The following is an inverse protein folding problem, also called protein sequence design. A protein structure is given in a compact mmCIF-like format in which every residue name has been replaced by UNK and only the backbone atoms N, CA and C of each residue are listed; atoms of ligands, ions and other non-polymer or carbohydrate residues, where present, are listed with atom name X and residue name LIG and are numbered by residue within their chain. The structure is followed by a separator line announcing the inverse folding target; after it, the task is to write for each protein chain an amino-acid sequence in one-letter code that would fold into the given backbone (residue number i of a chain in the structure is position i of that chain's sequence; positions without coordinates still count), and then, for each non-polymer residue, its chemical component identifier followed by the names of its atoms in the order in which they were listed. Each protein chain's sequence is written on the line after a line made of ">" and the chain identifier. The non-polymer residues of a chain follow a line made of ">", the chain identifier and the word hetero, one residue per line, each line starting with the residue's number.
data_IF_301504151171
#
_entry.id   IF_301504151171
#
_cell.length_a   1.000
_cell.length_b   1.000
_cell.length_c   1.000
_cell.angle_alpha   90.00
_cell.angle_beta   90.00
_cell.angle_gamma   90.00
#
_symmetry.space_group_name_H-M   'P 1'
#
loop_
_entity.id
_entity.type
_entity.pdbx_description
1 polymer ?
#
# COMPACT_ATOMS: atom_id res chain seq x y z
N UNK A 1 49.80 -3.57 30.07
CA UNK A 1 48.34 -3.99 29.75
C UNK A 1 47.37 -3.18 29.19
N UNK A 2 47.62 -2.25 27.93
CA UNK A 2 47.29 -1.87 27.02
C UNK A 2 46.85 -2.54 26.12
N UNK A 3 47.68 -3.78 26.02
CA UNK A 3 47.48 -4.60 24.38
C UNK A 3 46.23 -6.06 24.65
N UNK A 4 46.14 -6.07 25.56
CA UNK A 4 44.87 -6.98 26.09
C UNK A 4 43.12 -6.53 25.39
N UNK A 5 43.39 -5.02 25.64
CA UNK A 5 41.97 -4.45 26.01
C UNK A 5 41.70 -4.27 24.33
N UNK A 6 42.76 -3.61 23.34
CA UNK A 6 43.01 -3.65 22.11
C UNK A 6 43.21 -5.09 21.49
N UNK A 7 43.21 -6.01 21.63
CA UNK A 7 42.68 -7.32 20.86
C UNK A 7 41.82 -7.62 20.94
N UNK A 8 40.95 -8.12 22.12
CA UNK A 8 39.35 -8.24 22.46
C UNK A 8 38.61 -7.49 21.74
N UNK A 9 39.36 -6.01 21.39
CA UNK A 9 38.46 -5.23 20.18
C UNK A 9 38.72 -5.46 18.97
N UNK A 10 39.90 -5.69 18.51
CA UNK A 10 40.00 -6.08 17.13
C UNK A 10 39.07 -7.59 16.87
N UNK A 11 39.19 -8.48 17.92
CA UNK A 11 38.51 -10.15 17.90
C UNK A 11 36.90 -9.62 17.81
N UNK A 12 36.68 -8.82 18.33
CA UNK A 12 34.90 -8.62 18.26
C UNK A 12 34.46 -7.43 17.42
N UNK A 13 35.35 -6.73 16.76
CA UNK A 13 35.13 -6.65 14.70
C UNK A 13 35.04 -7.26 13.71
N UNK A 14 35.92 -8.38 13.60
CA UNK A 14 36.67 -9.54 13.33
C UNK A 14 35.22 -10.26 13.22
N UNK A 15 34.54 -10.85 14.40
CA UNK A 15 33.76 -11.36 14.59
C UNK A 15 32.33 -11.07 14.16
N UNK A 16 32.13 -9.79 14.47
CA UNK A 16 30.93 -8.87 13.71
C UNK A 16 30.83 -8.74 12.17
N UNK A 17 32.58 -8.64 11.64
CA UNK A 17 32.12 -8.69 10.30
C UNK A 17 32.17 -9.92 9.61
N UNK A 18 32.41 -11.44 10.31
CA UNK A 18 32.58 -12.51 9.64
C UNK A 18 30.93 -12.97 10.05
N UNK A 19 30.29 -12.82 10.86
CA UNK A 19 28.81 -12.80 11.16
C UNK A 19 28.16 -11.94 9.84
N UNK A 20 28.15 -10.82 9.43
CA UNK A 20 27.59 -9.84 8.24
C UNK A 20 27.90 -10.30 7.24
N UNK A 21 29.23 -11.02 6.66
CA UNK A 21 29.36 -11.53 5.26
C UNK A 21 28.87 -13.00 4.99
N UNK A 22 28.41 -13.74 6.44
CA UNK A 22 27.82 -15.06 6.22
C UNK A 22 26.64 -14.59 6.15
N UNK A 23 25.69 -13.41 7.10
CA UNK A 23 24.30 -13.11 6.53
C UNK A 23 24.39 -12.70 4.87
N UNK A 24 24.96 -11.90 4.46
CA UNK A 24 25.09 -11.60 3.15
C UNK A 24 25.16 -12.95 2.04
N UNK A 25 26.02 -13.92 2.23
CA UNK A 25 26.15 -15.39 1.52
C UNK A 25 24.64 -15.81 1.27
N UNK A 26 24.00 -15.75 2.46
CA UNK A 26 23.15 -16.64 2.89
C UNK A 26 21.87 -15.59 2.01
N UNK A 27 21.39 -14.97 2.54
CA UNK A 27 20.85 -13.84 1.99
C UNK A 27 20.78 -13.94 0.23
N UNK A 28 22.21 -13.73 -0.59
CA UNK A 28 22.94 -13.51 -1.78
C UNK A 28 22.39 -15.59 -2.59
N UNK A 29 22.25 -16.15 -1.50
CA UNK A 29 21.81 -17.73 -2.12
C UNK A 29 20.39 -17.64 -2.07
N UNK A 30 20.07 -17.17 -1.23
CA UNK A 30 18.52 -17.33 -1.06
C UNK A 30 17.49 -16.91 -2.31
N UNK A 31 18.19 -15.66 -2.87
CA UNK A 31 18.12 -14.62 -4.51
C UNK A 31 18.27 -15.84 -5.27
N UNK A 32 19.60 -16.47 -5.73
CA UNK A 32 19.49 -17.36 -6.69
C UNK A 32 18.70 -18.50 -6.67
N UNK A 33 18.19 -18.91 -5.70
CA UNK A 33 16.97 -19.82 -5.57
C UNK A 33 15.32 -19.60 -6.00
N UNK A 34 15.63 -18.39 -5.58
CA UNK A 34 14.21 -17.88 -6.02
C UNK A 34 14.31 -17.47 -7.30
N UNK A 35 15.24 -16.68 -7.67
CA UNK A 35 15.22 -16.70 -9.00
C UNK A 35 15.20 -17.63 -10.28
N UNK A 36 16.03 -18.37 -9.92
CA UNK A 36 16.24 -20.25 -10.35
C UNK A 36 14.60 -20.83 -10.49
N UNK A 37 13.65 -20.35 -9.61
CA UNK A 37 12.49 -21.35 -9.36
C UNK A 37 11.69 -20.34 -10.57
N UNK A 38 11.45 -18.80 -9.96
CA UNK A 38 11.11 -17.84 -11.34
C UNK A 38 10.94 -18.44 -12.43
N UNK A 39 12.30 -18.16 -13.12
CA UNK A 39 12.87 -18.05 -14.61
C UNK A 39 12.11 -19.86 -14.74
N UNK A 40 12.19 -20.97 -14.26
CA UNK A 40 11.98 -22.66 -14.83
C UNK A 40 9.97 -21.98 -14.35
N UNK A 41 9.93 -21.70 -13.71
CA UNK A 41 7.97 -21.48 -13.94
C UNK A 41 7.40 -20.62 -15.04
N UNK A 42 8.52 -19.84 -15.57
CA UNK A 42 8.18 -19.50 -16.90
C UNK A 42 8.35 -20.09 -17.88
N UNK A 43 9.56 -20.85 -18.13
CA UNK A 43 9.71 -21.43 -19.18
C UNK A 43 8.62 -22.47 -19.22
N UNK A 44 8.13 -23.19 -18.07
CA UNK A 44 7.26 -24.37 -18.12
C UNK A 44 5.84 -24.28 -18.42
N UNK A 45 5.85 -22.90 -18.34
CA UNK A 45 4.52 -22.13 -18.65
C UNK A 45 4.15 -21.92 -20.09
N UNK A 46 5.36 -21.63 -20.52
CA UNK A 46 5.74 -21.30 -22.48
C UNK A 46 5.57 -22.58 -22.97
N UNK A 47 5.97 -23.93 -22.23
CA UNK A 47 6.10 -25.07 -23.27
C UNK A 47 4.80 -25.76 -23.00
N UNK A 48 4.02 -25.27 -21.83
CA UNK A 48 2.45 -25.66 -22.04
C UNK A 48 2.02 -24.97 -22.80
N UNK A 49 2.11 -23.46 -22.92
CA UNK A 49 1.11 -22.91 -24.31
C UNK A 49 1.81 -23.06 -25.31
N UNK A 50 2.56 -23.58 -25.80
CA UNK A 50 2.92 -23.63 -27.30
C UNK A 50 2.70 -25.35 -27.61
N UNK A 51 2.30 -26.47 -26.29
CA UNK A 51 1.82 -27.62 -26.42
C UNK A 51 0.03 -27.40 -27.03
N UNK A 52 -0.25 -26.22 -26.16
CA UNK A 52 -2.00 -26.01 -26.49
C UNK A 52 -2.19 -25.03 -27.70
N UNK A 53 -1.06 -24.72 -28.73
CA UNK A 53 -1.09 -24.30 -29.90
C UNK A 53 -1.15 -25.11 -31.06
N UNK A 54 -1.47 -26.49 -31.10
CA UNK A 54 -1.25 -27.65 -32.03
C UNK A 54 -2.52 -28.09 -32.03
N UNK A 55 -3.80 -27.61 -31.45
CA UNK A 55 -5.02 -28.73 -31.69
C UNK A 55 -6.04 -27.62 -32.24
N UNK A 56 -5.88 -26.72 -32.56
CA UNK A 56 -7.24 -25.88 -33.38
C UNK A 56 -6.86 -25.59 -34.23
N UNK A 57 -6.61 -26.30 -35.90
CA UNK A 57 -6.76 -25.95 -37.23
C UNK A 57 -8.23 -26.35 -37.50
N UNK A 58 -9.01 -25.37 -37.36
CA UNK A 58 -9.90 -25.28 -38.36
C UNK A 58 -10.76 -24.21 -39.30
N UNK A 59 -10.36 -23.75 -39.82
CA UNK A 59 -12.27 -23.13 -41.03
C UNK A 59 -12.07 -21.70 -40.52
N UNK A 60 -12.19 -20.45 -41.27
CA UNK A 60 -12.88 -19.18 -40.94
C UNK A 60 -12.38 -19.01 -42.79
N UNK A 61 -13.31 -18.59 -43.25
CA UNK A 61 -13.46 -18.09 -44.69
C UNK A 61 -13.41 -16.09 -44.69
N UNK A 62 -12.56 -16.13 -45.75
CA UNK A 62 -12.45 -14.11 -46.09
C UNK A 62 -13.74 -13.69 -45.96
N UNK A 63 -13.69 -12.92 -45.58
CA UNK A 63 -14.68 -11.60 -45.60
C UNK A 63 -14.04 -10.31 -45.33
N UNK A 64 -13.96 -9.19 -46.23
CA UNK A 64 -14.36 -7.99 -46.55
C UNK A 64 -13.38 -7.06 -45.92
N UNK A 65 -11.99 -6.29 -46.15
CA UNK A 65 -12.38 -4.91 -45.57
C UNK A 65 -13.17 -4.07 -45.47
N UNK A 66 -12.73 -3.03 -44.16
CA UNK A 66 -13.54 -1.89 -44.33
C UNK A 66 -12.40 -0.90 -43.04
N UNK A 67 -11.72 0.02 -43.78
CA UNK A 67 -10.78 1.13 -43.91
C UNK A 67 -11.86 1.87 -42.11
N UNK A 68 -11.19 1.66 -41.16
CA UNK A 68 -11.94 2.75 -39.67
C UNK A 68 -10.54 3.23 -39.27
N UNK A 69 -10.27 4.45 -38.91
CA UNK A 69 -9.25 5.54 -38.53
C UNK A 69 -9.23 5.58 -37.06
N UNK A 70 -8.37 5.42 -36.71
CA UNK A 70 -7.35 5.37 -35.42
C UNK A 70 -8.54 6.37 -34.03
N UNK A 71 -9.00 6.16 -33.51
CA UNK A 71 -9.13 6.58 -32.25
C UNK A 71 -9.01 6.19 -30.73
N UNK A 72 -7.68 6.46 -30.71
CA UNK A 72 -7.11 6.11 -29.10
C UNK A 72 -8.45 6.33 -28.13
N UNK A 73 -8.70 4.85 -27.97
CA UNK A 73 -9.46 4.33 -26.37
C UNK A 73 -8.37 4.51 -25.58
N UNK A 74 -8.60 5.71 -24.75
CA UNK A 74 -8.27 4.93 -23.18
C UNK A 74 -9.10 4.22 -22.68
N UNK A 75 -8.51 3.16 -22.32
CA UNK A 75 -9.53 2.18 -21.27
C UNK A 75 -9.28 2.60 -20.74
N UNK A 76 -10.53 2.55 -20.10
CA UNK A 76 -10.83 3.16 -19.09
C UNK A 76 -11.16 1.51 -17.80
N UNK A 77 -9.90 1.58 -16.83
CA UNK A 77 -9.79 0.60 -16.05
C UNK A 77 -11.53 -0.07 -15.79
N UNK A 78 -11.96 -1.24 -15.83
CA UNK A 78 -13.33 -1.88 -15.73
C UNK A 78 -13.73 -1.20 -14.08
N UNK A 79 -14.43 -0.30 -13.88
CA UNK A 79 -15.57 -0.16 -12.67
C UNK A 79 -15.30 -1.32 -12.01
N UNK A 80 -15.47 -1.48 -10.66
CA UNK A 80 -15.10 -2.18 -9.50
C UNK A 80 -16.54 -2.42 -9.52
N UNK A 81 -17.15 -3.94 -9.31
CA UNK A 81 -18.69 -3.79 -8.38
C UNK A 81 -19.03 -2.94 -7.37
N UNK A 82 -19.71 -2.08 -7.46
CA UNK A 82 -20.24 -1.30 -6.45
C UNK A 82 -21.14 -1.98 -5.41
N UNK A 83 -20.54 -2.38 -3.94
CA UNK A 83 -21.21 -3.07 -3.26
C UNK A 83 -22.66 -2.48 -2.60
N UNK A 84 -23.20 -3.11 -1.68
CA UNK A 84 -24.83 -3.16 -1.17
C UNK A 84 -24.44 -2.31 -0.12
N UNK A 85 -23.46 -1.93 0.69
CA UNK A 85 -23.54 -1.29 1.87
C UNK A 85 -23.63 -0.10 1.90
N UNK A 86 -24.74 0.57 2.08
CA UNK A 86 -25.43 2.37 2.42
C UNK A 86 -24.18 3.20 3.13
N UNK A 87 -23.77 4.39 2.21
CA UNK A 87 -23.22 5.29 2.77
C UNK A 87 -23.72 5.29 4.52
N UNK A 88 -22.36 5.27 5.49
CA UNK A 88 -22.72 5.59 6.25
C UNK A 88 -22.51 6.90 7.01
N UNK A 89 -23.83 6.99 8.16
CA UNK A 89 -24.06 8.62 8.79
C UNK A 89 -22.87 9.42 8.72
N UNK A 90 -22.32 10.73 8.76
CA UNK A 90 -21.46 11.36 9.22
C UNK A 90 -21.16 11.21 10.40
N UNK A 91 -21.82 11.43 11.34
CA UNK A 91 -22.05 11.66 12.74
C UNK A 91 -20.98 10.29 13.63
N UNK A 92 -20.45 8.83 12.67
CA UNK A 92 -19.84 8.17 13.28
C UNK A 92 -20.63 7.15 14.27
N UNK A 93 -21.83 6.85 13.79
CA UNK A 93 -23.04 6.10 14.49
C UNK A 93 -23.21 4.91 13.62
N UNK A 94 -22.86 4.34 12.68
CA UNK A 94 -22.92 3.45 11.96
C UNK A 94 -21.84 2.22 12.99
N UNK A 95 -22.64 1.25 13.41
CA UNK A 95 -21.71 -0.36 13.27
C UNK A 95 -20.31 -0.21 12.93
N UNK A 96 -19.54 -0.84 14.06
CA UNK A 96 -18.37 -1.08 12.88
C UNK A 96 -18.34 -2.56 12.03
N UNK A 97 -17.91 -2.32 11.23
CA UNK A 97 -17.69 -3.03 9.90
C UNK A 97 -16.64 -3.61 9.03
N UNK A 98 -15.95 -4.23 8.76
CA UNK A 98 -14.84 -4.83 8.47
C UNK A 98 -14.36 -5.61 7.05
N UNK A 99 -15.95 -5.66 6.14
CA UNK A 99 -15.65 -6.81 5.32
C UNK A 99 -17.07 -6.09 4.83
N UNK A 100 -16.90 -5.76 3.23
CA UNK A 100 -17.85 -5.78 2.47
C UNK A 100 -17.98 -6.11 1.02
N UNK A 101 -18.79 -6.32 0.08
CA UNK A 101 -19.11 -6.91 -0.69
C UNK A 101 -18.77 -6.00 -2.26
N UNK A 102 -18.07 -5.18 -2.01
CA UNK A 102 -18.05 -4.31 -3.07
C UNK A 102 -17.17 -2.90 -2.97
N UNK A 103 -17.23 -1.73 -4.15
CA UNK A 103 -16.86 -0.46 -3.56
C UNK A 103 -18.06 -0.08 -3.25
N UNK A 104 -17.53 1.10 -2.36
CA UNK A 104 -18.70 1.88 -1.53
C UNK A 104 -19.36 2.90 -2.75
N UNK A 105 -20.75 3.04 -2.76
CA UNK A 105 -21.29 3.68 -3.46
C UNK A 105 -20.68 5.71 -3.39
N UNK A 106 -20.42 6.50 -4.24
CA UNK A 106 -20.55 7.90 -3.86
C UNK A 106 -21.15 8.25 -2.69
N UNK A 107 -20.43 8.42 -1.53
CA UNK A 107 -20.65 9.34 -0.11
C UNK A 107 -20.20 10.11 0.24
N UNK A 108 -19.17 11.17 -0.61
CA UNK A 108 -18.89 12.23 -0.21
C UNK A 108 -18.79 13.16 -1.03
N UNK A 109 -19.01 14.68 -1.17
CA UNK A 109 -19.20 15.65 -1.78
C UNK A 109 -18.05 16.01 -2.09
N UNK A 110 -17.47 16.27 -3.42
CA UNK A 110 -15.89 16.64 -3.84
C UNK A 110 -15.99 18.14 -3.59
N UNK A 111 -16.66 19.10 -3.18
CA UNK A 111 -16.73 20.17 -3.06
C UNK A 111 -16.20 20.55 -1.74
N UNK A 112 -16.84 19.41 -0.81
CA UNK A 112 -16.10 19.43 0.43
C UNK A 112 -14.79 19.25 1.02
N UNK A 113 -14.47 20.03 2.09
CA UNK A 113 -13.22 19.44 3.02
C UNK A 113 -13.37 18.54 3.78
N UNK A 114 -12.35 17.57 3.79
CA UNK A 114 -12.32 16.36 4.50
C UNK A 114 -11.02 16.20 5.31
N UNK A 115 -11.23 16.15 6.67
CA UNK A 115 -9.96 15.67 7.50
C UNK A 115 -10.57 14.47 7.93
N UNK A 116 -9.04 13.68 8.46
CA UNK A 116 -9.02 12.71 8.97
C UNK A 116 -8.26 12.98 10.45
N UNK A 117 -9.13 12.37 11.60
CA UNK A 117 -7.94 12.44 12.89
C UNK A 117 -7.90 11.23 13.62
N UNK A 118 -6.48 10.70 13.65
CA UNK A 118 -6.09 9.80 13.88
C UNK A 118 -5.52 9.85 15.35
N UNK A 119 -6.56 8.76 16.06
CA UNK A 119 -5.93 8.82 18.08
C UNK A 119 -5.39 7.11 17.86
N UNK A 120 -3.93 7.28 18.14
CA UNK A 120 -3.11 6.00 18.24
C UNK A 120 -3.02 6.20 19.51
N UNK A 121 -2.04 4.99 20.43
CA UNK A 121 -1.80 4.54 21.29
C UNK A 121 -0.44 5.60 21.78
N UNK A 122 0.49 6.30 21.22
CA UNK A 122 1.29 7.34 21.28
C UNK A 122 1.14 8.69 20.83
N UNK A 123 0.10 8.92 20.15
CA UNK A 123 -0.26 10.58 20.45
C UNK A 123 -1.22 10.50 19.08
N UNK A 124 -1.64 11.33 18.81
CA UNK A 124 -2.66 11.78 17.64
C UNK A 124 -1.90 12.65 16.72
N UNK A 125 -2.80 12.81 15.58
CA UNK A 125 -2.18 13.06 14.50
C UNK A 125 -3.54 13.54 13.09
N UNK A 126 -3.20 14.03 12.54
CA UNK A 126 -4.60 15.20 11.22
C UNK A 126 -3.98 15.29 10.04
N UNK A 127 -4.73 14.20 9.44
CA UNK A 127 -4.29 14.64 7.93
C UNK A 127 -5.41 15.03 7.32
N UNK A 128 -4.86 16.18 6.03
CA UNK A 128 -5.97 16.82 5.04
C UNK A 128 -6.28 15.57 4.34
N UNK A 129 -7.50 15.16 3.62
CA UNK A 129 -7.95 14.60 2.78
C UNK A 129 -7.79 15.34 1.18
N UNK A 130 -7.29 14.85 -0.04
CA UNK A 130 -7.53 15.69 -1.29
C UNK A 130 -8.80 14.82 -2.04
N UNK A 131 -9.90 15.06 -1.89
CA UNK A 131 -10.70 14.85 -2.33
C UNK A 131 -11.14 15.56 -4.18
N UNK A 132 -10.39 16.19 -4.20
CA UNK A 132 -10.22 16.91 -5.80
C UNK A 132 -8.87 15.91 -6.76
N UNK A 133 -8.84 15.46 -5.83
CA UNK A 133 -7.42 14.65 -6.36
C UNK A 133 -7.37 13.62 -7.14
N UNK A 134 -8.09 12.98 -5.75
CA UNK A 134 -8.39 11.25 -5.45
C UNK A 134 -9.67 11.30 -5.26
N UNK A 135 -10.88 11.63 -5.94
CA UNK A 135 -12.21 11.24 -5.00
C UNK A 135 -12.57 10.22 -4.59
N UNK A 136 -12.40 8.86 -5.85
CA UNK A 136 -12.95 8.09 -5.70
C UNK A 136 -12.02 7.23 -3.76
N UNK A 137 -10.73 7.42 -4.14
CA UNK A 137 -9.26 6.64 -2.57
C UNK A 137 -10.56 7.53 -1.67
N UNK A 138 -10.47 9.28 -1.74
CA UNK A 138 -10.90 10.02 -0.48
C UNK A 138 -12.86 9.36 0.16
N UNK A 139 -13.16 8.96 -0.98
CA UNK A 139 -14.78 8.53 -0.76
C UNK A 139 -14.17 6.98 0.23
N UNK A 140 -13.53 6.21 -0.61
CA UNK A 140 -13.39 4.58 0.22
C UNK A 140 -12.73 4.70 1.51
N UNK A 141 -11.95 6.08 1.86
CA UNK A 141 -10.95 6.09 2.86
C UNK A 141 -12.30 6.68 4.05
N UNK A 142 -13.13 7.75 3.56
CA UNK A 142 -13.97 8.30 4.58
C UNK A 142 -15.13 7.10 4.65
N UNK A 143 -15.65 6.16 3.65
CA UNK A 143 -16.44 5.05 3.44
C UNK A 143 -15.89 4.00 4.56
N UNK A 144 -14.85 3.67 5.01
CA UNK A 144 -14.41 2.53 5.55
C UNK A 144 -14.16 3.32 7.66
N UNK A 145 -13.48 4.51 7.41
CA UNK A 145 -13.57 5.30 8.86
C UNK A 145 -14.89 5.32 9.51
N UNK A 146 -16.06 5.74 8.32
CA UNK A 146 -17.52 5.89 9.37
C UNK A 146 -18.10 4.72 9.38
N UNK A 147 -17.62 3.48 9.26
CA UNK A 147 -17.39 2.14 9.70
C UNK A 147 -16.79 1.56 10.16
N UNK A 148 -16.14 2.62 11.12
CA UNK A 148 -15.06 2.23 12.44
C UNK A 148 -14.16 0.97 11.57
N UNK A 149 -13.72 0.52 10.32
CA UNK A 149 -12.89 0.10 10.09
C UNK A 149 -11.14 0.00 10.39
N UNK A 150 -10.95 1.28 10.54
CA UNK A 150 -10.06 1.50 11.25
C UNK A 150 -9.55 1.74 12.20
N UNK A 151 -10.88 1.48 13.61
CA UNK A 151 -10.99 1.55 15.19
C UNK A 151 -9.83 -0.05 15.45
N UNK A 152 -8.70 0.17 16.37
CA UNK A 152 -7.82 -0.75 16.74
C UNK A 152 -6.71 -1.94 15.89
N UNK A 153 -7.07 -0.83 14.58
CA UNK A 153 -5.99 -1.46 13.39
C UNK A 153 -4.89 -1.07 13.49
N UNK A 154 -3.77 -2.17 13.36
CA UNK A 154 -2.27 -1.96 13.68
C UNK A 154 -1.47 -1.16 12.79
N UNK A 155 -0.30 -0.64 12.79
CA UNK A 155 0.62 -0.23 11.62
C UNK A 155 1.77 -1.56 11.61
N UNK A 156 1.19 -2.44 10.50
CA UNK A 156 1.73 -3.75 11.03
C UNK A 156 2.87 -3.63 9.77
N UNK A 157 3.47 -2.93 9.08
CA UNK A 157 4.54 -2.35 8.05
C UNK A 157 5.45 -1.29 8.65
N UNK A 158 6.60 -0.97 9.39
CA UNK A 158 6.83 -0.16 9.79
C UNK A 158 8.52 0.29 8.86
N UNK A 159 9.18 0.62 8.07
CA UNK A 159 10.26 0.92 7.62
C UNK A 159 10.73 2.14 7.80
N UNK A 160 12.01 2.29 8.95
CA UNK A 160 12.55 3.55 9.28
C UNK A 160 13.03 4.67 7.99
N UNK A 161 12.90 5.84 7.69
CA UNK A 161 13.35 6.83 6.77
C UNK A 161 12.32 6.72 5.22
N UNK A 162 11.30 5.46 5.20
CA UNK A 162 10.39 5.04 4.59
C UNK A 162 8.98 5.37 4.44
N UNK A 163 8.23 4.46 5.24
CA UNK A 163 6.78 4.55 5.44
C UNK A 163 6.47 4.26 6.45
N UNK A 164 5.07 4.27 6.68
CA UNK A 164 4.38 3.70 8.15
C UNK A 164 3.06 2.68 7.39
N UNK A 165 2.90 1.77 7.41
CA UNK A 165 1.95 1.26 6.77
C UNK A 165 0.55 0.68 7.74
N UNK A 166 -0.57 0.48 7.30
CA UNK A 166 -1.56 0.23 7.97
C UNK A 166 -2.71 -0.30 7.22
N UNK A 167 -3.82 -0.51 8.28
CA UNK A 167 -4.98 -0.30 6.94
C UNK A 167 -5.69 -1.73 7.45
N UNK A 168 -5.27 -3.09 7.47
CA UNK A 168 -5.25 -4.41 7.57
C UNK A 168 -6.34 -4.45 8.82
N UNK A 169 -7.48 -4.42 8.09
CA UNK A 169 -8.81 -4.68 9.59
C UNK A 169 -9.13 -6.52 9.42
N UNK A 170 -9.25 -6.95 8.32
CA UNK A 170 -9.31 -8.30 8.45
C UNK A 170 -8.26 -9.23 8.54
N UNK A 171 -6.87 -9.14 8.59
CA UNK A 171 -6.19 -9.53 9.39
C UNK A 171 -4.76 -9.00 9.83
N UNK A 172 -4.43 -8.03 9.91
CA UNK A 172 -3.77 -7.53 10.60
C UNK A 172 -2.39 -7.62 10.56
N UNK A 173 -1.59 -9.16 8.92
CA UNK A 173 -0.53 -9.15 8.59
C UNK A 173 0.01 -8.40 7.46
N UNK A 174 -1.08 -7.57 6.80
CA UNK A 174 -0.71 -6.91 5.47
C UNK A 174 -1.68 -7.86 4.16
N UNK A 175 -1.97 -8.98 4.86
CA UNK A 175 -2.59 -9.60 3.37
C UNK A 175 -4.59 -9.70 3.82
N UNK A 176 -4.55 -9.08 4.09
CA UNK A 176 -6.08 -8.80 4.09
C UNK A 176 -6.57 -7.14 3.24
N UNK A 177 -7.94 -6.69 3.59
CA UNK A 177 -8.42 -5.97 2.85
C UNK A 177 -10.22 -5.86 3.48
N UNK A 178 -10.62 -4.90 2.96
CA UNK A 178 -12.08 -4.55 2.84
C UNK A 178 -12.84 -5.70 1.81
N UNK A 179 -12.50 -6.69 1.33
CA UNK A 179 -13.45 -7.48 0.61
C UNK A 179 -13.60 -7.06 -0.63
N UNK A 180 -13.09 -6.30 -1.45
CA UNK A 180 -13.02 -5.51 -2.95
C UNK A 180 -11.78 -4.33 -3.16
N UNK A 181 -11.64 -4.28 -4.71
CA UNK A 181 -10.62 -3.55 -4.91
C UNK A 181 -10.96 -2.34 -6.25
N UNK A 182 -10.47 -1.52 -5.89
CA UNK A 182 -10.70 0.19 -6.86
C UNK A 182 -9.60 0.30 -7.42
N UNK A 183 -10.09 1.06 -8.83
CA UNK A 183 -9.04 1.84 -9.77
C UNK A 183 -8.02 2.97 -8.91
N UNK A 184 -7.03 2.59 -9.23
CA UNK A 184 -5.70 3.97 -9.44
C UNK A 184 -6.58 5.45 -9.54
N UNK A 185 -5.73 6.14 -8.62
CA UNK A 185 -6.13 7.68 -9.08
C UNK A 185 -4.70 8.35 -8.57
N UNK A 186 -3.62 8.11 -9.52
CA UNK A 186 -2.44 8.00 -9.59
C UNK A 186 -1.56 9.87 -9.48
N UNK A 187 -1.32 10.16 -8.70
CA UNK A 187 -0.22 11.50 -8.70
C UNK A 187 0.42 11.82 -10.15
N UNK A 188 1.15 12.75 -10.20
CA UNK A 188 1.23 13.52 -12.02
C UNK A 188 2.79 12.74 -11.87
N UNK A 189 3.44 13.36 -10.93
CA UNK A 189 5.03 12.15 -10.14
C UNK A 189 5.25 12.31 -9.09
N UNK A 190 6.13 11.11 -8.66
CA UNK A 190 7.01 10.50 -7.72
C UNK A 190 7.54 11.67 -6.85
N UNK A 191 7.51 13.06 -7.19
CA UNK A 191 7.72 14.24 -6.12
C UNK A 191 6.87 14.80 -5.77
N UNK A 192 5.78 14.18 -5.55
CA UNK A 192 4.58 14.56 -4.80
C UNK A 192 4.40 13.91 -3.48
N UNK A 193 5.28 12.64 -3.03
CA UNK A 193 5.16 12.31 -2.40
C UNK A 193 6.25 12.69 -1.10
N UNK A 194 5.19 13.80 -0.43
CA UNK A 194 6.31 14.33 0.71
C UNK A 194 6.11 13.62 1.66
N UNK A 195 7.14 14.21 3.02
CA UNK A 195 7.47 13.84 3.88
C UNK A 195 5.66 13.97 4.69
N UNK A 196 4.84 12.95 5.54
CA UNK A 196 3.19 13.24 5.93
C UNK A 196 2.42 12.74 4.80
N UNK A 197 2.80 12.86 3.24
CA UNK A 197 1.72 11.95 2.48
C UNK A 197 1.27 10.81 2.96
N UNK A 198 0.09 10.60 2.57
CA UNK A 198 -1.44 9.63 2.70
C UNK A 198 -1.27 8.74 1.42
N UNK A 199 -0.85 7.63 0.99
CA UNK A 199 -1.04 6.92 -0.23
C UNK A 199 -1.59 5.34 0.28
N UNK A 200 -2.56 4.82 -0.89
CA UNK A 200 -2.90 3.76 -0.93
C UNK A 200 -2.01 2.58 -0.96
N UNK A 201 -1.92 1.94 -0.48
CA UNK A 201 -0.74 0.53 -0.67
C UNK A 201 -2.00 -0.37 -1.43
N UNK A 202 -0.92 -1.11 -2.95
CA UNK A 202 -1.96 -1.71 -3.72
C UNK A 202 -0.61 -2.70 -3.98
N UNK A 203 -0.61 -4.05 -4.53
CA UNK A 203 -0.31 -5.07 -5.25
C UNK A 203 -0.45 -4.93 -6.49
N UNK A 204 -0.50 -4.27 -7.13
CA UNK A 204 -0.30 -3.57 -8.60
C UNK A 204 -0.95 -2.72 -9.00
N UNK A 205 -1.30 -2.06 -10.42
CA UNK A 205 -2.09 -1.39 -10.90
C UNK A 205 -3.87 -1.80 -10.86
N UNK A 206 -4.51 -0.60 -10.28
CA UNK A 206 -5.47 -1.24 -9.82
C UNK A 206 -6.18 -1.82 -9.02
N UNK A 207 -5.35 -2.41 -7.96
CA UNK A 207 -5.68 -2.67 -6.70
C UNK A 207 -5.89 -2.31 -4.97
N UNK A 208 -5.97 -0.72 -5.29
CA UNK A 208 -6.16 -0.60 -4.17
C UNK A 208 -7.32 -1.33 -3.43
N UNK A 209 -7.35 -1.14 -1.84
CA UNK A 209 -8.36 -1.61 -0.79
C UNK A 209 -8.65 -0.96 0.09
N UNK A 210 -8.22 -1.24 1.82
CA UNK A 210 -7.99 -0.88 2.69
C UNK A 210 -7.12 -0.09 3.13
N UNK A 211 -5.79 -0.52 2.68
CA UNK A 211 -4.50 -0.54 3.36
C UNK A 211 -3.79 0.83 2.80
N UNK A 212 -3.12 1.86 3.85
CA UNK A 212 -2.48 2.52 3.02
C UNK A 212 -1.14 3.00 3.79
N UNK A 213 0.24 3.38 3.05
CA UNK A 213 1.16 3.97 3.90
C UNK A 213 1.09 6.04 4.17
N UNK A 214 1.98 5.65 5.19
CA UNK A 214 2.22 7.30 5.29
C UNK A 214 3.69 7.51 4.99
N UNK A 215 4.21 8.17 4.33
CA UNK A 215 5.55 8.42 3.79
C UNK A 215 6.28 9.65 4.90
N UNK A 216 7.43 8.69 5.99
CA UNK A 216 7.89 9.85 6.54
C UNK A 216 9.37 10.44 6.66
N UNK A 217 9.54 10.22 5.67
CA UNK A 217 10.32 11.59 5.16
C UNK A 217 10.36 12.20 3.32
N UNK A 218 10.82 13.22 3.06
CA UNK A 218 10.76 12.92 1.54
C UNK A 218 12.08 12.69 1.04
N UNK A 219 12.81 11.78 1.32
CA UNK A 219 13.89 11.01 1.35
C UNK A 219 12.93 9.63 1.13
N UNK A 220 11.90 9.18 1.80
CA UNK A 220 11.36 7.91 1.40
C UNK A 220 10.12 8.23 0.21
N UNK A 221 9.51 9.63 0.17
CA UNK A 221 8.94 9.48 -1.11
C UNK A 221 9.44 9.01 -2.51
N UNK A 222 10.82 9.33 -2.28
CA UNK A 222 11.83 9.35 -3.38
C UNK A 222 12.06 7.59 -3.48
N UNK A 223 11.96 6.96 -2.94
CA UNK A 223 12.14 5.56 -2.85
C UNK A 223 11.02 4.69 -3.79
N UNK A 224 9.94 5.48 -3.69
CA UNK A 224 9.10 4.92 -4.21
C UNK A 224 9.08 4.70 -6.00
N UNK A 225 10.24 5.89 -6.27
CA UNK A 225 10.97 5.87 -7.63
C UNK A 225 9.82 5.95 -9.18
N UNK A 226 8.74 5.69 -8.94
CA UNK A 226 7.25 6.14 -9.64
C UNK A 226 5.81 6.74 -9.05
N UNK A 227 4.83 7.37 -9.53
CA UNK A 227 4.16 7.21 -9.01
C UNK A 227 2.72 6.02 -9.10
N UNK A 228 2.72 5.36 -8.22
CA UNK A 228 2.18 3.76 -8.56
C UNK A 228 1.04 4.29 -7.28
N UNK A 229 1.08 4.86 -6.62
CA UNK A 229 0.16 5.05 -5.52
C UNK A 229 -0.84 6.00 -5.50
N UNK A 230 -2.15 5.75 -5.34
CA UNK A 230 -3.10 6.71 -4.98
C UNK A 230 -3.11 7.88 -4.26
N UNK A 231 -2.56 8.93 -4.12
CA UNK A 231 -2.16 9.98 -3.42
C UNK A 231 -3.18 10.68 -2.66
N UNK A 232 -3.75 10.53 -1.39
CA UNK A 232 -5.15 11.28 -1.46
C UNK A 232 -4.96 11.68 0.09
N UNK A 233 -3.87 11.95 0.81
CA UNK A 233 -3.49 12.78 1.91
C UNK A 233 -2.41 13.28 2.21
N UNK A 234 -1.98 14.78 3.03
CA UNK A 234 -1.19 14.71 3.79
C UNK A 234 -1.48 15.00 5.21
N UNK A 235 -0.68 14.46 6.17
CA UNK A 235 -0.37 15.47 7.51
C UNK A 235 -0.12 16.55 7.90
N UNK A 236 -1.15 17.31 8.13
CA UNK A 236 -1.21 18.88 8.97
C UNK A 236 -0.83 19.10 10.26
N UNK A 237 -0.67 18.14 11.04
CA UNK A 237 -0.62 18.19 12.41
C UNK A 237 -0.38 16.61 12.64
N UNK A 238 0.93 16.89 14.54
CA UNK A 238 1.34 15.81 14.83
C UNK A 238 2.52 14.52 14.03
N UNK A 239 2.78 15.29 13.02
CA UNK A 239 4.00 14.37 12.22
C UNK A 239 4.86 13.75 13.15
N UNK A 240 5.12 14.31 13.99
CA UNK A 240 6.25 14.01 15.14
C UNK A 240 5.73 12.73 15.80
N UNK A 241 4.29 12.51 15.82
CA UNK A 241 3.91 11.01 16.22
C UNK A 241 3.33 10.14 15.48
N UNK A 242 3.91 10.46 14.14
CA UNK A 242 4.18 9.31 12.69
C UNK A 242 5.68 9.09 13.05
N UNK A 243 6.38 10.02 13.56
CA UNK A 243 7.73 9.63 13.53
C UNK A 243 8.09 8.69 15.17
N UNK A 244 6.90 8.67 15.79
CA UNK A 244 7.36 8.19 17.15
C UNK A 244 7.16 6.54 16.61
N UNK A 245 6.04 6.32 15.78
CA UNK A 245 5.91 5.44 15.03
C UNK A 245 6.41 4.59 14.50
N UNK A 246 7.42 5.34 13.74
CA UNK A 246 8.42 4.68 12.71
C UNK A 246 9.88 4.65 13.83
N UNK A 247 9.74 5.08 14.80
CA UNK A 247 11.02 4.85 15.50
C UNK A 247 11.17 3.11 16.35
N UNK A 248 10.10 2.55 15.87
CA UNK A 248 9.78 1.25 16.45
C UNK A 248 10.16 0.06 15.36
N UNK A 249 10.13 0.64 14.01
CA UNK A 249 10.14 0.25 12.51
C UNK A 249 11.63 -0.66 12.45
N UNK A 250 11.70 -1.27 11.49
CA UNK A 250 12.68 -2.07 11.25
C UNK A 250 13.42 -2.10 9.56
N UNK A 251 14.28 -2.42 9.16
CA UNK A 251 14.73 -2.16 8.19
C UNK A 251 13.76 -3.34 7.28
N UNK A 252 13.82 -4.66 7.61
CA UNK A 252 12.39 -5.84 7.05
C UNK A 252 11.18 -5.32 7.30
N UNK A 253 10.53 -4.35 7.71
CA UNK A 253 9.39 -3.97 8.21
C UNK A 253 8.53 -4.13 9.31
N UNK A 254 8.92 -5.57 9.46
CA UNK A 254 8.49 -5.55 10.75
C UNK A 254 8.29 -5.12 11.93
N UNK A 255 7.53 -3.96 13.02
CA UNK A 255 7.92 -3.52 13.67
C UNK A 255 8.43 -4.27 15.23
N UNK A 256 9.28 -3.35 15.73
CA UNK A 256 9.39 -4.04 17.09
C UNK A 256 8.67 -3.72 18.38
N UNK A 257 7.63 -2.81 18.68
CA UNK A 257 6.38 -2.39 18.76
C UNK A 257 4.94 -2.44 17.55
N UNK A 258 4.05 -2.78 18.24
CA UNK A 258 2.74 -2.51 17.26
C UNK A 258 1.97 -1.92 17.47
N UNK A 259 2.48 -0.47 17.16
CA UNK A 259 1.46 0.44 17.12
C UNK A 259 0.30 0.45 16.70
N UNK A 260 -1.17 1.25 17.04
CA UNK A 260 -2.28 0.89 16.86
C UNK A 260 -3.13 1.95 16.47
N UNK A 261 -3.92 2.05 15.45
CA UNK A 261 -5.14 3.34 15.79
C UNK A 261 -6.39 3.05 16.92
N UNK A 262 -6.26 3.54 17.52
CA UNK A 262 -7.80 3.23 18.90
C UNK A 262 -8.76 3.98 18.06
N UNK A 263 -8.59 5.24 16.88
CA UNK A 263 -9.44 5.56 16.61
C UNK A 263 -9.11 6.35 15.35
N UNK A 264 -9.92 6.48 13.85
CA UNK A 264 -10.09 7.25 13.20
C UNK A 264 -11.24 8.23 13.17
N UNK A 265 -11.87 9.27 12.89
CA UNK A 265 -12.66 10.07 12.73
C UNK A 265 -12.49 11.06 11.43
N UNK A 266 -13.82 11.28 10.79
CA UNK A 266 -14.02 12.24 9.56
C UNK A 266 -14.31 13.17 10.38
N UNK A 267 -14.02 14.29 9.79
CA UNK A 267 -14.53 15.82 9.79
C UNK A 267 -14.92 16.50 8.56
N UNK A 268 -16.27 16.86 8.23
CA UNK A 268 -16.32 17.92 6.93
C UNK A 268 -16.82 18.81 7.20
N UNK A 269 -16.05 20.01 6.36
CA UNK A 269 -16.90 21.48 6.19
C UNK A 269 -17.27 21.81 4.97
#
# INVERSE_FOLDING_TARGET
>A
MPTEKRQRQKEGRAARQAALQAYRRKAARRRQLITGVAVFAVVVLILVLLQRGKDNGQNVTAGSSTTAQGTTATTAAPAGKVGSSPCPPADGAAPRKIAFDGEPSPCIDPSKTYTAKFETDVGTFTVALNAKQAPKTVNNFVFLTRYHFYDGVKFHRVIPGFVVQGGDAAKGDGTGDAGYKFADELPKSVDEYKAGSLAMANSGPNTNGSQFFIVVSDAGGKQLQKPLYSLFGQVTEGLDVVQKIEADGTPQGQPKVLHQMVKVTITET
#
